data_IF_333955071185
#
_entry.id   IF_333955071185
#
_cell.length_a   1.000
_cell.length_b   1.000
_cell.length_c   1.000
_cell.angle_alpha   90.00
_cell.angle_beta   90.00
_cell.angle_gamma   90.00
#
_symmetry.space_group_name_H-M   'P 1'
#
loop_
_entity.id
_entity.type
_entity.pdbx_description
1 polymer ?
#
# COMPACT_ATOMS: atom_id res chain seq x y z
N UNK A 1 -4.87 -19.56 6.94
CA UNK A 1 -6.07 -18.73 6.23
C UNK A 1 -5.42 -17.23 7.01
N UNK A 2 -5.37 -16.16 6.76
CA UNK A 2 -4.90 -14.87 7.25
C UNK A 2 -6.20 -14.08 8.46
N UNK A 3 -6.22 -13.50 9.35
CA UNK A 3 -6.66 -13.06 10.09
C UNK A 3 -7.46 -12.25 9.82
N UNK A 4 -6.53 -11.24 8.72
CA UNK A 4 -7.32 -10.11 8.62
C UNK A 4 -6.52 -9.78 7.09
N UNK A 5 -6.47 -8.88 6.33
CA UNK A 5 -6.10 -8.28 5.28
C UNK A 5 -6.14 -7.00 5.42
N UNK A 6 -4.93 -6.03 4.63
CA UNK A 6 -4.56 -4.96 4.23
C UNK A 6 -3.98 -4.36 3.48
N UNK A 7 -4.68 -3.77 2.74
CA UNK A 7 -4.25 -2.62 1.29
C UNK A 7 -3.97 -1.13 1.65
N UNK A 8 -3.07 -0.79 0.99
CA UNK A 8 -2.52 0.25 1.57
C UNK A 8 -2.55 1.05 -0.61
N UNK A 9 -2.81 1.46 -1.11
CA UNK A 9 -3.20 2.20 -2.13
C UNK A 9 -1.93 3.42 -2.15
N UNK A 10 -1.40 3.76 -3.20
CA UNK A 10 -0.62 5.16 -3.34
C UNK A 10 -0.31 5.24 -4.65
N UNK A 11 -0.80 6.47 -4.98
CA UNK A 11 -0.54 7.52 -5.93
C UNK A 11 -0.32 8.57 -5.81
N UNK A 12 0.95 9.67 -6.43
CA UNK A 12 1.64 10.92 -6.21
C UNK A 12 -0.34 11.51 -7.10
N UNK A 13 -0.36 12.69 -6.27
CA UNK A 13 0.30 13.19 -4.98
C UNK A 13 -0.25 12.58 -3.99
N UNK A 14 -1.20 11.74 -3.85
CA UNK A 14 -1.94 11.03 -2.57
C UNK A 14 -1.92 10.04 -2.23
N UNK A 15 -1.56 8.81 -0.77
CA UNK A 15 -1.87 7.81 -0.72
C UNK A 15 -3.30 7.48 0.18
N UNK A 16 -3.26 5.99 -0.01
CA UNK A 16 -4.30 5.94 0.49
C UNK A 16 -5.93 5.93 -0.16
N UNK A 17 -6.86 5.55 0.72
CA UNK A 17 -6.93 5.18 2.02
C UNK A 17 -6.72 3.57 1.86
N UNK A 18 -6.54 3.28 3.60
CA UNK A 18 -6.23 2.16 3.94
C UNK A 18 -6.85 1.54 4.36
N UNK A 19 -7.13 0.26 3.33
CA UNK A 19 -8.30 -0.42 4.17
C UNK A 19 -8.00 -1.74 4.81
N UNK A 20 -8.82 -2.27 5.48
CA UNK A 20 -8.76 -3.25 6.89
C UNK A 20 -9.57 -4.01 6.95
N UNK A 21 -9.63 -5.75 6.49
CA UNK A 21 -11.06 -6.13 6.72
C UNK A 21 -10.76 -7.59 6.75
N UNK A 22 -11.81 -8.72 7.12
CA UNK A 22 -11.56 -10.06 7.39
C UNK A 22 -12.00 -10.74 6.06
N UNK A 23 -12.26 -9.91 5.32
CA UNK A 23 -13.13 -10.43 4.11
C UNK A 23 -12.04 -10.43 2.64
N UNK A 24 -11.77 -11.65 2.20
CA UNK A 24 -10.78 -11.12 1.26
C UNK A 24 -11.76 -10.88 -0.37
N UNK A 25 -13.08 -10.93 -0.44
CA UNK A 25 -13.85 -10.78 -1.36
C UNK A 25 -13.52 -9.17 -1.41
N UNK A 26 -13.42 -8.68 0.00
CA UNK A 26 -13.52 -6.68 -0.20
C UNK A 26 -12.56 -6.64 -0.52
N UNK A 27 -11.62 -7.12 0.01
CA UNK A 27 -10.12 -6.56 -0.37
C UNK A 27 -9.80 -7.04 -1.98
N UNK A 28 -10.04 -8.06 -2.81
CA UNK A 28 -10.26 -8.10 -4.03
C UNK A 28 -10.90 -7.46 -5.02
N UNK A 29 -12.01 -7.02 -4.53
CA UNK A 29 -12.96 -5.53 -4.74
C UNK A 29 -12.53 -4.11 -4.92
N UNK A 30 -11.76 -4.47 -3.87
CA UNK A 30 -11.14 -2.96 -3.57
C UNK A 30 -9.87 -2.69 -4.57
N UNK A 31 -9.19 -3.88 -5.02
CA UNK A 31 -8.38 -3.98 -5.85
C UNK A 31 -8.45 -3.77 -7.54
N UNK A 32 -9.83 -4.18 -7.81
CA UNK A 32 -10.30 -4.15 -9.21
C UNK A 32 -10.79 -2.54 -9.33
N UNK A 33 -11.35 -2.21 -7.80
CA UNK A 33 -11.87 -0.47 -8.35
C UNK A 33 -10.78 0.45 -8.43
N UNK A 34 -9.82 -0.15 -8.15
CA UNK A 34 -8.42 0.63 -7.80
C UNK A 34 -7.94 1.17 -9.87
N UNK A 35 -7.96 2.53 -9.91
CA UNK A 35 -8.32 3.16 -10.94
C UNK A 35 -6.83 3.78 -10.84
N UNK A 36 -5.56 3.25 -11.80
CA UNK A 36 -4.19 3.78 -12.03
C UNK A 36 -4.40 4.54 -13.17
N UNK A 37 -4.73 5.79 -12.65
CA UNK A 37 -4.28 6.87 -13.77
C UNK A 37 -3.75 8.32 -13.34
N UNK A 38 -2.72 9.01 -13.85
CA UNK A 38 -1.81 10.38 -13.45
C UNK A 38 -0.59 9.92 -12.84
N UNK A 39 -0.46 10.95 -11.92
CA UNK A 39 1.08 10.93 -10.89
C UNK A 39 1.63 11.86 -11.88
N UNK A 40 1.78 12.84 -10.94
CA UNK A 40 2.61 14.28 -11.03
C UNK A 40 4.26 13.86 -11.90
N UNK A 41 4.63 13.13 -11.13
CA UNK A 41 6.07 12.57 -12.02
C UNK A 41 6.11 11.26 -11.83
N UNK A 42 7.01 10.91 -12.22
CA UNK A 42 7.34 9.31 -12.42
C UNK A 42 7.95 8.92 -10.81
N UNK A 43 8.08 9.43 -9.94
CA UNK A 43 8.46 8.84 -8.69
C UNK A 43 6.98 8.59 -8.07
N UNK A 44 7.09 8.00 -7.21
CA UNK A 44 5.76 7.71 -6.32
C UNK A 44 6.12 7.66 -4.66
N UNK A 45 5.37 7.42 -3.63
CA UNK A 45 4.92 8.09 -2.30
C UNK A 45 5.00 6.40 -1.79
N UNK A 46 5.74 5.56 -2.25
CA UNK A 46 5.85 4.18 -1.98
C UNK A 46 6.58 4.12 -0.23
N UNK A 47 7.31 4.53 0.30
CA UNK A 47 6.91 4.03 1.75
C UNK A 47 6.17 4.46 2.65
N UNK A 48 5.43 5.79 1.97
CA UNK A 48 4.40 6.16 2.88
C UNK A 48 3.22 4.70 3.22
N UNK A 49 2.96 4.32 1.88
CA UNK A 49 2.29 3.12 1.66
C UNK A 49 2.22 1.84 2.72
N UNK A 50 3.77 1.64 2.68
CA UNK A 50 4.45 0.35 3.44
C UNK A 50 4.71 0.73 5.08
N UNK A 51 5.15 1.88 4.98
CA UNK A 51 4.66 2.41 6.92
C UNK A 51 3.20 2.31 7.24
N UNK A 52 2.13 3.02 6.43
CA UNK A 52 0.61 2.70 6.96
C UNK A 52 0.40 1.15 7.07
N UNK A 53 0.71 0.07 6.33
CA UNK A 53 0.38 -0.81 6.48
C UNK A 53 1.08 -1.79 7.74
N UNK A 54 2.37 -1.64 7.48
CA UNK A 54 3.38 -1.57 8.93
C UNK A 54 2.76 -1.69 9.95
N UNK A 55 2.37 -0.26 10.28
CA UNK A 55 1.02 0.26 11.39
C UNK A 55 0.41 -0.56 12.01
N UNK A 56 -0.44 -1.36 10.72
CA UNK A 56 -1.66 -1.92 11.58
C UNK A 56 -1.48 -3.40 10.83
N UNK A 57 -0.36 -3.73 10.67
CA UNK A 57 -0.51 -5.69 10.53
C UNK A 57 -0.34 -5.95 11.96
N UNK A 58 -0.93 -7.50 11.51
CA UNK A 58 -0.79 -8.34 12.32
C UNK A 58 1.02 -8.95 12.78
N UNK A 59 1.54 -9.32 13.94
CA UNK A 59 2.47 -10.27 14.36
C UNK A 59 2.62 -11.69 12.82
N UNK A 60 3.22 -11.99 12.49
CA UNK A 60 3.79 -13.06 11.42
C UNK A 60 2.50 -12.23 9.97
N UNK A 61 2.51 -11.07 9.85
CA UNK A 61 1.85 -10.91 8.63
C UNK A 61 2.92 -10.72 7.23
N UNK A 62 2.62 -11.09 6.16
CA UNK A 62 3.64 -11.29 5.25
C UNK A 62 2.96 -10.41 4.32
N UNK A 63 3.81 -9.64 3.68
CA UNK A 63 3.82 -7.76 3.09
C UNK A 63 4.15 -8.26 1.56
N UNK A 64 3.24 -8.08 0.80
CA UNK A 64 3.89 -7.88 -0.47
C UNK A 64 3.42 -6.06 -1.09
N UNK A 65 4.54 -5.93 -1.70
CA UNK A 65 4.52 -4.61 -2.31
C UNK A 65 4.82 -4.69 -3.91
N UNK A 66 4.27 -3.74 -5.09
CA UNK A 66 3.94 -3.43 -6.33
C UNK A 66 4.78 -2.31 -6.70
N UNK A 67 5.02 -2.06 -7.41
CA UNK A 67 5.67 -0.62 -7.69
C UNK A 67 6.18 -1.21 -9.52
N UNK A 68 5.93 -0.04 -10.49
CA UNK A 68 6.82 -0.36 -11.46
C UNK A 68 7.63 1.55 -11.47
N UNK A 69 7.42 2.20 -10.29
CA UNK A 69 8.11 3.44 -10.23
C UNK A 69 9.19 3.39 -8.90
N UNK A 70 10.40 4.31 -9.29
CA UNK A 70 11.19 4.83 -7.86
C UNK A 70 10.71 5.60 -6.69
N UNK A 71 10.77 5.34 -5.45
CA UNK A 71 10.44 5.67 -4.40
C UNK A 71 10.63 7.23 -4.47
N UNK A 72 9.89 8.04 -4.14
CA UNK A 72 9.83 9.47 -3.93
C UNK A 72 10.80 9.66 -2.67
N UNK A 73 10.07 8.95 -1.99
CA UNK A 73 9.76 9.48 -0.66
C UNK A 73 11.14 8.54 0.31
N UNK A 74 12.11 7.93 -0.56
CA UNK A 74 13.22 7.26 -0.09
C UNK A 74 13.72 7.43 1.45
N UNK A 75 13.73 8.48 1.41
CA UNK A 75 14.19 8.91 3.07
C UNK A 75 13.34 8.66 4.46
N UNK A 76 12.56 7.97 3.66
CA UNK A 76 11.55 7.09 4.70
C UNK A 76 11.79 5.79 4.77
N UNK A 77 12.68 5.27 3.55
CA UNK A 77 13.25 4.30 4.20
C UNK A 77 13.42 3.56 5.46
N UNK A 78 13.07 2.12 6.22
CA UNK A 78 13.31 1.81 7.48
C UNK A 78 14.88 1.79 7.37
N UNK A 79 15.34 2.66 8.32
CA UNK A 79 17.09 2.51 8.79
C UNK A 79 17.11 1.03 9.35
N UNK A 80 17.33 -0.19 8.43
CA UNK A 80 18.05 -1.34 9.05
C UNK A 80 19.52 -1.15 9.71
#
# INVERSE_FOLDING_TARGET
>A
RPSNYIFSPFNDPEWGPLTITTDAQYLIDEIKNLTVFGGGDTPELYYHGVNEALQVCEPNSIVYTFTDAPAKDYYLQPKV
#
